data_IF_612499635212
#
_entry.id   IF_612499635212
#
_cell.length_a   1.000
_cell.length_b   1.000
_cell.length_c   1.000
_cell.angle_alpha   90.00
_cell.angle_beta   90.00
_cell.angle_gamma   90.00
#
_symmetry.space_group_name_H-M   'P 1'
#
loop_
_entity.id
_entity.type
_entity.pdbx_description
1 polymer ?
#
# COMPACT_ATOMS: atom_id res chain seq x y z
N UNK A 1 -11.36 -17.64 11.46
CA UNK A 1 -10.86 -15.64 11.10
C UNK A 1 -10.97 -16.09 10.08
N UNK A 2 -11.87 -15.12 9.29
CA UNK A 2 -11.35 -14.87 8.03
C UNK A 2 -10.27 -13.85 7.10
N UNK A 3 -9.88 -13.94 5.93
CA UNK A 3 -8.90 -13.50 5.82
C UNK A 3 -9.07 -13.12 4.30
N UNK A 4 -9.04 -11.98 3.76
CA UNK A 4 -9.50 -11.73 2.37
C UNK A 4 -8.68 -10.58 1.88
N UNK A 5 -7.84 -10.97 1.02
CA UNK A 5 -7.08 -9.71 0.52
C UNK A 5 -7.46 -9.90 -1.39
N UNK A 6 -7.49 -8.17 -1.35
CA UNK A 6 -7.94 -7.52 -3.20
C UNK A 6 -7.56 -7.13 -3.27
N UNK A 7 -7.39 -6.62 -4.73
CA UNK A 7 -6.58 -5.55 -5.64
C UNK A 7 -7.80 -5.24 -6.28
N UNK A 8 -7.90 -4.23 -7.12
CA UNK A 8 -8.79 -3.58 -7.63
C UNK A 8 -9.14 -4.43 -9.00
N UNK A 9 -8.14 -5.48 -9.25
CA UNK A 9 -8.87 -6.41 -10.69
C UNK A 9 -9.54 -7.65 -10.13
N UNK A 10 -9.12 -8.03 -8.98
CA UNK A 10 -9.67 -9.49 -8.38
C UNK A 10 -9.54 -9.66 -6.77
N UNK A 11 -10.21 -10.67 -6.33
CA UNK A 11 -10.29 -11.23 -5.23
C UNK A 11 -8.83 -11.96 -5.12
N UNK A 12 -7.75 -12.00 -4.33
CA UNK A 12 -6.51 -13.18 -4.34
C UNK A 12 -6.34 -14.38 -3.73
N UNK A 13 -7.10 -13.70 -2.20
CA UNK A 13 -7.07 -14.81 -1.19
C UNK A 13 -8.20 -14.75 -0.91
N UNK A 14 -9.30 -15.53 -0.20
CA UNK A 14 -10.24 -15.52 0.76
C UNK A 14 -10.57 -16.82 1.18
N UNK A 15 -10.38 -17.14 2.60
CA UNK A 15 -10.22 -18.05 3.44
C UNK A 15 -10.91 -17.88 4.42
N UNK A 16 -11.48 -18.61 5.24
CA UNK A 16 -12.52 -18.84 6.68
C UNK A 16 -11.31 -19.53 7.56
N UNK A 17 -9.98 -20.25 7.24
CA UNK A 17 -9.27 -20.65 8.09
C UNK A 17 -8.27 -20.64 9.06
N UNK A 18 -7.83 -19.44 8.55
CA UNK A 18 -7.11 -18.26 9.41
C UNK A 18 -6.89 -18.34 10.59
N UNK A 19 -5.84 -18.90 11.36
CA UNK A 19 -5.82 -18.97 12.76
C UNK A 19 -5.16 -17.65 13.66
N UNK A 20 -4.16 -17.25 12.81
CA UNK A 20 -3.44 -16.53 12.83
C UNK A 20 -2.95 -15.19 11.90
N UNK A 21 -2.84 -14.53 11.41
CA UNK A 21 -2.13 -13.09 10.47
C UNK A 21 -1.09 -12.23 11.10
N UNK A 22 0.11 -12.39 10.31
CA UNK A 22 1.11 -11.61 11.00
C UNK A 22 1.59 -10.61 10.07
N UNK A 23 1.56 -9.66 9.92
CA UNK A 23 1.56 -8.52 9.00
C UNK A 23 2.64 -7.39 9.12
N UNK A 24 3.41 -6.61 8.36
CA UNK A 24 4.39 -5.35 8.95
C UNK A 24 3.82 -4.11 8.49
N UNK A 25 3.76 -2.85 9.82
CA UNK A 25 3.34 -1.86 9.20
C UNK A 25 4.91 -0.79 9.26
N UNK A 26 4.73 0.45 9.50
CA UNK A 26 5.64 1.43 9.89
C UNK A 26 6.13 0.98 11.45
N UNK A 27 5.44 0.48 12.28
CA UNK A 27 5.58 0.43 13.43
C UNK A 27 6.58 -0.69 13.82
N UNK A 28 6.59 -1.70 12.97
CA UNK A 28 7.25 -2.82 12.74
C UNK A 28 5.47 -4.29 12.44
N UNK A 29 6.40 -5.29 12.99
CA UNK A 29 5.66 -6.55 12.77
C UNK A 29 4.53 -6.86 13.96
N UNK A 30 3.59 -6.91 13.63
CA UNK A 30 2.28 -7.59 14.65
C UNK A 30 1.09 -9.10 13.97
N UNK A 31 0.81 -9.24 15.09
CA UNK A 31 0.08 -10.42 14.68
C UNK A 31 -1.46 -10.00 15.19
N UNK A 32 -2.59 -11.25 14.46
CA UNK A 32 -3.67 -10.98 14.79
C UNK A 32 -4.59 -11.99 14.88
N UNK A 33 -4.83 -12.21 16.12
CA UNK A 33 -5.55 -13.40 16.14
C UNK A 33 -6.83 -13.73 16.77
N UNK A 34 -7.99 -14.12 16.68
CA UNK A 34 -9.44 -13.90 16.89
C UNK A 34 -9.62 -13.35 18.19
N UNK A 35 -10.79 -12.45 18.09
CA UNK A 35 -10.71 -11.56 19.17
C UNK A 35 -9.85 -10.21 19.66
N UNK A 36 -9.38 -10.00 17.94
CA UNK A 36 -8.56 -8.55 17.72
C UNK A 36 -9.27 -7.51 17.85
N UNK A 37 -9.42 -6.33 18.91
CA UNK A 37 -9.95 -4.85 18.87
C UNK A 37 -10.03 -4.90 17.22
N UNK A 38 -10.65 -4.10 17.20
CA UNK A 38 -10.96 -3.28 15.26
C UNK A 38 -9.78 -2.33 15.53
N UNK A 39 -8.96 -2.50 13.81
CA UNK A 39 -7.78 -1.67 13.78
C UNK A 39 -7.28 -1.63 12.52
N UNK A 40 -6.90 -0.86 11.62
CA UNK A 40 -6.69 0.14 10.55
C UNK A 40 -5.16 0.52 10.31
N UNK A 41 -4.65 0.17 9.81
CA UNK A 41 -3.45 0.25 9.47
C UNK A 41 -2.91 0.72 7.62
N UNK A 42 -1.68 1.21 7.54
CA UNK A 42 -1.23 1.01 6.01
C UNK A 42 -0.03 0.16 6.16
N UNK A 43 -0.22 -0.55 5.13
CA UNK A 43 1.13 -1.63 4.58
C UNK A 43 2.25 -1.12 4.20
N UNK A 44 3.27 -1.45 3.92
CA UNK A 44 4.37 -1.08 3.07
C UNK A 44 4.54 -2.96 2.49
N UNK A 45 5.02 -2.65 1.56
CA UNK A 45 5.91 -3.59 0.18
C UNK A 45 6.52 -4.64 1.60
N UNK A 46 5.78 -5.40 1.71
CA UNK A 46 5.82 -6.72 2.45
C UNK A 46 5.49 -7.98 2.53
N UNK A 47 5.36 -8.88 3.18
CA UNK A 47 5.48 -10.34 3.30
C UNK A 47 4.62 -10.17 4.52
N UNK A 48 3.00 -10.82 3.86
CA UNK A 48 2.17 -11.26 4.81
C UNK A 48 2.17 -12.82 4.98
N UNK A 49 1.97 -13.12 6.42
CA UNK A 49 1.66 -14.58 6.77
C UNK A 49 0.57 -15.11 7.53
N UNK A 50 0.63 -16.01 7.11
CA UNK A 50 -1.02 -16.64 7.65
C UNK A 50 -1.04 -18.31 8.02
N UNK A 51 -1.51 -18.23 9.22
CA UNK A 51 -1.47 -19.74 9.45
C UNK A 51 -3.06 -20.49 9.83
N UNK A 52 -2.81 -21.72 9.25
CA UNK A 52 -4.47 -22.04 9.17
C UNK A 52 -4.49 -23.35 10.26
N UNK A 53 -5.81 -23.66 10.91
CA UNK A 53 -5.86 -24.29 11.65
C UNK A 53 -4.73 -25.94 12.12
N UNK A 54 -4.35 -26.03 11.04
CA UNK A 54 -3.04 -27.31 10.80
C UNK A 54 -1.87 -26.92 11.24
N UNK A 55 -1.84 -25.72 11.43
CA UNK A 55 -0.18 -24.88 11.81
C UNK A 55 0.32 -24.77 10.66
N UNK A 56 0.10 -25.42 9.19
CA UNK A 56 0.49 -24.47 7.99
C UNK A 56 0.71 -23.12 7.43
N UNK A 57 1.62 -22.24 7.53
CA UNK A 57 1.94 -20.98 7.29
C UNK A 57 2.10 -21.18 5.62
N UNK A 58 1.39 -19.86 5.39
CA UNK A 58 0.86 -19.56 3.55
C UNK A 58 1.46 -18.22 3.75
N UNK A 59 1.77 -17.59 2.51
CA UNK A 59 2.99 -16.06 2.71
C UNK A 59 1.94 -15.95 1.06
N UNK A 60 1.99 -14.19 1.43
CA UNK A 60 1.34 -13.20 0.48
C UNK A 60 2.24 -12.20 0.34
N UNK A 61 2.94 -11.84 -0.67
CA UNK A 61 3.71 -10.75 -0.83
C UNK A 61 2.84 -9.56 -1.51
N UNK A 62 2.65 -8.40 -0.93
CA UNK A 62 1.90 -7.19 -1.05
C UNK A 62 2.90 -6.14 -1.42
N UNK A 63 2.27 -5.40 -2.17
CA UNK A 63 2.78 -4.22 -2.92
C UNK A 63 1.70 -2.92 -2.28
N UNK A 64 2.50 -3.13 -0.87
CA UNK A 64 1.72 -2.12 0.07
C UNK A 64 -0.19 -2.21 0.46
N UNK A 65 -0.69 -1.32 0.85
CA UNK A 65 -1.78 -1.43 0.86
C UNK A 65 -2.50 -1.28 2.41
N UNK A 66 -3.79 -1.33 2.60
CA UNK A 66 -4.57 -1.10 3.73
C UNK A 66 -4.78 -1.70 4.28
N UNK A 67 -4.53 -2.74 5.84
CA UNK A 67 -5.44 -3.63 6.79
C UNK A 67 -6.42 -3.19 7.27
N UNK A 68 -7.31 -3.50 6.92
CA UNK A 68 -8.75 -3.85 8.62
C UNK A 68 -8.81 -4.82 9.03
N UNK A 69 -9.19 -4.63 10.44
CA UNK A 69 -9.64 -6.00 11.48
C UNK A 69 -11.32 -5.05 12.28
N UNK A 70 -11.70 -6.09 11.62
CA UNK A 70 -13.47 -5.87 12.16
C UNK A 70 -13.88 -6.84 12.63
N UNK A 71 -15.13 -7.05 14.27
CA UNK A 71 -15.25 -7.51 14.68
C UNK A 71 -14.83 -8.94 14.99
N UNK A 72 -13.59 -8.69 15.53
CA UNK A 72 -12.54 -9.54 16.40
C UNK A 72 -12.32 -11.14 15.12
N UNK A 73 -12.89 -11.14 14.22
CA UNK A 73 -12.78 -12.04 13.34
C UNK A 73 -12.34 -11.91 11.82
N UNK A 74 -12.78 -10.27 11.66
CA UNK A 74 -12.74 -10.53 10.08
C UNK A 74 -11.38 -9.54 9.43
N UNK A 75 -10.76 -10.19 9.08
CA UNK A 75 -9.52 -9.45 8.66
C UNK A 75 -9.45 -8.99 6.54
N UNK A 76 -9.22 -7.95 6.48
CA UNK A 76 -9.31 -7.35 4.90
C UNK A 76 -7.97 -6.73 4.55
N UNK A 77 -7.34 -7.24 3.86
CA UNK A 77 -5.94 -6.00 3.22
C UNK A 77 -6.51 -5.88 1.56
N UNK A 78 -6.68 -4.67 1.42
CA UNK A 78 -6.40 -4.14 0.06
C UNK A 78 -5.33 -3.39 -0.63
N UNK A 79 -4.92 -4.29 -1.29
CA UNK A 79 -3.55 -4.08 -2.16
C UNK A 79 -3.67 -3.54 -3.47
N UNK A 80 -2.77 -2.74 -3.80
CA UNK A 80 -2.00 -2.47 -5.73
C UNK A 80 -1.78 -3.67 -6.33
N UNK A 81 -1.22 -4.85 -5.67
CA UNK A 81 -1.03 -6.18 -6.17
C UNK A 81 -0.66 -7.19 -5.21
N UNK A 82 -1.10 -8.42 -5.36
CA UNK A 82 -0.33 -9.33 -4.09
C UNK A 82 -0.08 -10.80 -5.06
N UNK A 83 0.95 -11.39 -4.62
CA UNK A 83 1.08 -12.73 -4.97
C UNK A 83 1.43 -13.48 -3.90
N UNK A 84 0.78 -14.89 -3.94
CA UNK A 84 0.53 -15.84 -3.16
C UNK A 84 1.93 -16.95 -3.58
N UNK A 85 2.69 -17.23 -2.79
CA UNK A 85 3.25 -18.36 -2.55
C UNK A 85 3.59 -19.08 -1.27
N UNK A 86 4.09 -20.26 -1.54
CA UNK A 86 4.63 -21.17 -0.42
C UNK A 86 6.28 -21.26 -0.04
N UNK A 87 6.89 -20.64 -1.18
CA UNK A 87 8.11 -20.09 -0.84
C UNK A 87 8.56 -18.69 -0.20
N UNK A 88 8.62 -18.79 0.82
CA UNK A 88 9.15 -17.22 1.50
C UNK A 88 10.32 -16.58 0.85
N UNK A 89 11.44 -17.51 0.96
CA UNK A 89 12.52 -17.29 0.45
C UNK A 89 12.13 -16.31 -0.95
N UNK A 90 11.37 -17.23 -1.76
CA UNK A 90 11.54 -16.64 -2.97
C UNK A 90 10.60 -15.24 -3.45
N UNK A 91 9.46 -15.41 -2.51
CA UNK A 91 8.65 -14.18 -2.34
C UNK A 91 9.44 -13.00 -1.98
N UNK A 92 9.96 -13.12 -1.06
CA UNK A 92 10.92 -12.14 -0.09
C UNK A 92 12.13 -11.64 -1.57
N UNK A 93 13.11 -12.43 -2.21
CA UNK A 93 14.10 -11.90 -2.89
C UNK A 93 13.80 -11.83 -4.42
N UNK A 94 12.71 -12.04 -4.76
CA UNK A 94 12.39 -11.68 -5.96
C UNK A 94 10.98 -10.92 -6.26
N UNK A 95 10.03 -11.06 -5.49
CA UNK A 95 8.49 -10.62 -5.56
C UNK A 95 8.69 -9.29 -4.99
N UNK A 96 9.29 -8.94 -3.69
CA UNK A 96 9.44 -8.17 -3.25
C UNK A 96 10.35 -7.20 -4.16
N UNK A 97 11.39 -7.79 -4.05
CA UNK A 97 12.52 -6.61 -4.92
C UNK A 97 11.93 -5.69 -6.17
N UNK A 98 10.90 -6.64 -6.72
CA UNK A 98 10.15 -5.92 -7.69
C UNK A 98 9.34 -5.15 -7.42
N UNK A 99 8.55 -5.06 -6.16
CA UNK A 99 7.48 -4.49 -5.76
C UNK A 99 8.51 -3.23 -5.22
N UNK A 100 8.99 -3.34 -4.70
CA UNK A 100 9.74 -1.81 -4.05
C UNK A 100 10.40 -1.14 -5.51
N UNK A 101 11.00 -2.14 -6.29
CA UNK A 101 11.57 -1.25 -7.81
C UNK A 101 9.87 -0.48 -8.46
N UNK A 102 8.90 -0.95 -8.38
CA UNK A 102 7.70 -0.35 -8.77
C UNK A 102 6.92 1.09 -7.76
N UNK A 103 6.98 0.31 -6.81
CA UNK A 103 7.13 1.88 -5.89
C UNK A 103 8.10 2.68 -6.11
N UNK A 104 9.43 2.33 -6.05
CA UNK A 104 10.02 3.26 -6.48
C UNK A 104 9.97 4.21 -7.73
N UNK A 105 9.54 3.40 -8.86
CA UNK A 105 9.36 4.10 -10.20
C UNK A 105 8.06 4.95 -10.07
N UNK A 106 6.78 4.69 -9.36
CA UNK A 106 5.69 5.18 -8.93
C UNK A 106 5.86 6.72 -8.06
N UNK A 107 6.94 6.83 -7.37
CA UNK A 107 7.17 7.76 -6.35
C UNK A 107 8.06 8.69 -7.22
N UNK A 108 9.22 8.11 -8.22
CA UNK A 108 9.64 9.13 -9.12
C UNK A 108 9.13 9.55 -10.11
N UNK A 109 8.50 8.92 -10.43
CA UNK A 109 6.95 9.13 -11.77
C UNK A 109 6.08 10.92 -11.03
N UNK A 110 5.50 9.93 -9.77
CA UNK A 110 4.79 11.40 -9.17
C UNK A 110 5.39 12.50 -8.90
N UNK A 111 6.61 12.07 -8.43
CA UNK A 111 7.70 13.36 -8.02
C UNK A 111 7.85 14.62 -9.47
N UNK A 112 8.48 13.74 -10.49
CA UNK A 112 8.57 14.37 -11.67
C UNK A 112 6.67 15.38 -12.18
N UNK A 113 5.75 14.63 -12.36
CA UNK A 113 4.81 14.96 -12.02
C UNK A 113 4.68 16.27 -11.80
N UNK A 114 4.50 16.11 -10.88
CA UNK A 114 4.58 17.41 -9.58
C UNK A 114 5.34 18.41 -9.76
N UNK A 115 6.77 18.05 -9.96
CA UNK A 115 7.56 19.61 -10.74
C UNK A 115 7.18 19.89 -11.95
N UNK A 116 6.34 18.96 -12.89
CA UNK A 116 6.31 19.76 -13.82
C UNK A 116 5.18 20.64 -14.19
N UNK A 117 3.90 20.06 -12.99
CA UNK A 117 3.21 21.03 -12.69
C UNK A 117 3.30 22.55 -12.08
N UNK A 118 4.37 22.47 -11.16
CA UNK A 118 4.60 23.32 -10.34
C UNK A 118 5.17 24.66 -11.64
N UNK A 119 6.13 23.72 -12.58
CA UNK A 119 7.23 24.38 -13.17
C UNK A 119 5.56 25.18 -14.35
N UNK A 120 4.80 24.65 -14.58
CA UNK A 120 3.70 25.23 -15.49
C UNK A 120 2.90 26.21 -14.88
N UNK A 121 2.91 25.99 -13.71
CA UNK A 121 1.86 27.45 -12.39
C UNK A 121 2.58 28.24 -12.25
N UNK A 122 4.13 28.04 -12.62
CA UNK A 122 5.10 29.47 -12.44
C UNK A 122 4.73 30.17 -13.91
N UNK A 123 5.00 29.48 -14.85
CA UNK A 123 4.81 29.98 -16.17
C UNK A 123 3.88 30.73 -15.91
N UNK A 124 2.72 29.93 -15.98
CA UNK A 124 1.18 31.17 -16.11
C UNK A 124 1.37 32.43 -15.41
N UNK A 125 2.01 32.09 -13.91
CA UNK A 125 1.54 33.22 -13.00
C UNK A 125 3.03 34.41 -13.40
N UNK A 126 3.69 34.13 -14.29
CA UNK A 126 4.45 35.11 -14.96
C UNK A 126 3.86 35.54 -16.02
N UNK A 127 2.90 35.21 -16.55
CA UNK A 127 2.73 35.34 -17.99
C UNK A 127 1.61 35.90 -17.89
N UNK A 128 0.89 36.09 -16.25
CA UNK A 128 0.00 37.13 -15.69
C UNK A 128 0.39 37.89 -14.63
N UNK A 129 1.53 38.09 -14.32
CA UNK A 129 2.51 39.80 -13.55
C UNK A 129 2.53 40.39 -14.32
N UNK A 130 1.70 41.94 -13.70
CA UNK A 130 2.24 42.95 -14.37
C UNK A 130 3.92 43.09 -14.48
N UNK A 131 4.13 43.64 -15.57
CA UNK A 131 5.12 44.03 -16.06
C UNK A 131 5.76 45.40 -14.80
N UNK A 132 6.75 45.58 -14.43
CA UNK A 132 7.52 46.20 -12.87
C UNK A 132 7.30 48.23 -14.23
N UNK A 133 7.03 48.64 -13.18
CA UNK A 133 6.58 49.94 -13.35
C UNK A 133 5.47 49.98 -14.58
N UNK A 134 4.16 48.88 -14.37
CA UNK A 134 3.06 48.72 -14.70
C UNK A 134 2.75 48.87 -13.72
N UNK A 135 1.91 49.70 -12.69
CA UNK A 135 1.17 50.27 -11.79
C UNK A 135 0.00 50.32 -12.20
N UNK A 136 -1.18 49.57 -11.57
CA UNK A 136 -2.53 49.37 -12.24
C UNK A 136 -2.68 50.85 -11.74
N UNK A 137 -3.34 51.73 -12.67
CA UNK A 137 -3.96 53.01 -12.75
C UNK A 137 -5.03 52.99 -12.07
N UNK A 138 -5.35 52.72 -10.41
CA UNK A 138 -6.58 53.21 -10.07
C UNK A 138 -6.82 54.65 -10.20
N UNK A 139 -7.54 54.46 -11.58
CA UNK A 139 -8.22 55.74 -11.55
C UNK A 139 -9.77 56.03 -10.86
#
# INVERSE_FOLDING_TARGET
MRLSITTPFATVLHTDEAVHVRADDASGAFGILHGHADFLTVLGVSVLTWRDGHASEHYVALRGGVLSVQDGNSVTVTTGEAVVGEDLRLLETEVLARFHRQADEERAAHTEAQRLHLAAIRQIMRLLRPEPGHAPTVG
#
